data_IF_931451184512
#
_entry.id   IF_931451184512
#
_cell.length_a   1.000
_cell.length_b   1.000
_cell.length_c   1.000
_cell.angle_alpha   90.00
_cell.angle_beta   90.00
_cell.angle_gamma   90.00
#
_symmetry.space_group_name_H-M   'P 1'
#
loop_
_entity.id
_entity.type
_entity.pdbx_description
1 polymer ?
#
# COMPACT_ATOMS: atom_id res chain seq x y z
N UNK A 1 -7.48 24.87 -4.66
CA UNK A 1 -6.08 24.87 -4.05
C UNK A 1 -6.12 23.58 -3.16
N UNK A 2 -7.27 23.52 -2.42
CA UNK A 2 -7.01 22.12 -1.55
C UNK A 2 -7.42 20.93 -2.20
N UNK A 3 -8.08 20.92 -3.11
CA UNK A 3 -7.45 19.13 -3.79
C UNK A 3 -6.45 18.93 -4.95
N UNK A 4 -5.45 19.73 -4.66
CA UNK A 4 -3.87 19.97 -4.98
C UNK A 4 -3.32 19.55 -4.35
N UNK A 5 -3.41 20.03 -2.92
CA UNK A 5 -2.37 19.38 -1.78
C UNK A 5 -3.07 18.08 -1.52
N UNK A 6 -4.21 17.66 -1.27
CA UNK A 6 -4.91 16.92 -0.72
C UNK A 6 -4.02 15.66 -2.10
N UNK A 7 -4.39 15.63 -3.16
CA UNK A 7 -3.67 15.13 -4.36
C UNK A 7 -2.36 14.54 -3.91
N UNK A 8 -1.36 15.68 -3.51
CA UNK A 8 0.29 15.81 -3.53
C UNK A 8 0.56 14.88 -2.13
N UNK A 9 -0.35 14.61 -1.01
CA UNK A 9 -0.15 14.14 0.00
C UNK A 9 -0.77 12.58 -0.13
N UNK A 10 -1.54 12.35 -0.69
CA UNK A 10 -2.19 10.77 -1.68
C UNK A 10 -1.26 10.29 -2.17
N UNK A 11 -0.45 10.88 -2.97
CA UNK A 11 0.98 10.92 -3.33
C UNK A 11 2.03 10.43 -3.00
N UNK A 12 2.73 11.11 -1.77
CA UNK A 12 3.48 10.93 -1.17
C UNK A 12 3.20 9.71 -0.26
N UNK A 13 1.69 9.24 0.29
CA UNK A 13 1.40 7.98 1.05
C UNK A 13 1.56 7.29 0.34
N UNK A 14 1.04 7.13 -1.10
CA UNK A 14 1.11 6.00 -2.14
C UNK A 14 2.45 5.36 -2.13
N UNK A 15 3.68 7.01 -2.42
CA UNK A 15 5.12 6.47 -2.39
C UNK A 15 5.29 5.62 -0.88
N UNK A 16 5.25 6.59 0.22
CA UNK A 16 5.04 5.36 1.33
C UNK A 16 4.67 3.78 1.22
N UNK A 17 3.89 3.75 1.21
CA UNK A 17 3.45 2.37 0.61
C UNK A 17 4.18 1.65 -0.61
N UNK A 18 4.65 2.21 -1.77
CA UNK A 18 5.32 0.93 -1.98
C UNK A 18 6.97 0.93 -1.65
N UNK A 19 7.37 1.41 -1.14
CA UNK A 19 8.54 1.52 -0.08
C UNK A 19 8.37 0.55 0.81
N UNK A 20 6.68 1.01 1.73
CA UNK A 20 6.70 -0.31 2.67
C UNK A 20 6.98 -1.69 2.41
N UNK A 21 6.05 -2.08 0.59
CA UNK A 21 5.84 -3.41 0.14
C UNK A 21 7.26 -4.27 -0.45
N UNK A 22 8.05 -2.93 -0.47
CA UNK A 22 9.60 -3.03 -1.22
C UNK A 22 10.31 -3.35 -0.07
N UNK A 23 9.88 -3.23 0.99
CA UNK A 23 10.62 -3.41 2.49
C UNK A 23 9.60 -4.82 2.96
N UNK A 24 8.93 -4.95 2.59
CA UNK A 24 7.88 -6.56 3.05
C UNK A 24 8.35 -7.69 2.09
N UNK A 25 8.69 -7.57 0.78
CA UNK A 25 9.41 -7.98 -0.55
C UNK A 25 10.48 -9.16 0.07
N UNK A 26 11.66 -8.03 0.79
CA UNK A 26 12.94 -8.00 1.41
C UNK A 26 12.73 -8.57 2.34
N UNK A 27 11.55 -8.45 3.15
CA UNK A 27 11.58 -9.48 4.58
C UNK A 27 11.30 -11.06 3.93
N UNK A 28 10.22 -11.55 2.91
CA UNK A 28 10.18 -12.28 2.58
C UNK A 28 11.09 -13.13 1.74
N UNK A 29 12.04 -12.18 1.04
CA UNK A 29 13.46 -13.43 0.40
C UNK A 29 14.11 -13.85 1.41
N UNK A 30 13.95 -12.81 2.73
CA UNK A 30 15.18 -13.23 3.98
C UNK A 30 14.46 -14.59 4.66
N UNK A 31 12.99 -15.09 4.67
CA UNK A 31 12.13 -16.07 4.85
C UNK A 31 11.97 -17.29 4.10
N UNK A 32 12.76 -17.19 2.82
CA UNK A 32 12.97 -18.55 2.17
C UNK A 32 12.04 -19.10 1.79
N UNK A 33 10.92 -19.36 2.18
CA UNK A 33 9.79 -20.75 2.31
C UNK A 33 8.76 -20.91 1.01
N UNK A 34 8.88 -19.72 0.04
CA UNK A 34 7.72 -19.81 -1.41
C UNK A 34 8.94 -19.39 -2.60
N UNK A 35 9.63 -19.99 -2.77
CA UNK A 35 10.26 -18.85 -3.95
C UNK A 35 10.05 -19.79 -5.27
N UNK A 36 9.32 -20.81 -5.37
CA UNK A 36 8.84 -21.40 -6.22
C UNK A 36 7.66 -21.24 -6.82
N UNK A 37 6.57 -20.50 -6.30
CA UNK A 37 5.25 -20.12 -7.07
C UNK A 37 5.56 -19.15 -8.19
N UNK A 38 4.81 -19.82 -9.46
CA UNK A 38 4.87 -19.09 -10.08
C UNK A 38 3.43 -17.44 -10.31
N UNK A 39 2.84 -18.24 -9.52
CA UNK A 39 1.43 -16.84 -9.17
C UNK A 39 2.11 -15.87 -7.93
N UNK A 40 3.14 -15.93 -7.44
CA UNK A 40 3.82 -15.09 -6.70
C UNK A 40 3.99 -13.47 -7.10
N UNK A 41 2.64 -13.10 -6.90
CA UNK A 41 2.50 -11.72 -7.23
C UNK A 41 2.57 -10.70 -6.06
N UNK A 42 3.02 -9.39 -6.70
CA UNK A 42 3.46 -8.29 -4.97
C UNK A 42 1.61 -8.08 -4.23
N UNK A 43 1.07 -8.13 -5.36
CA UNK A 43 -0.36 -8.31 -4.55
C UNK A 43 -0.75 -9.81 -3.69
N UNK A 44 -0.27 -11.08 -4.38
CA UNK A 44 -0.18 -12.15 -3.50
C UNK A 44 0.62 -11.78 -2.46
N UNK A 45 1.22 -11.24 -2.05
CA UNK A 45 2.36 -10.86 -0.55
C UNK A 45 1.26 -9.89 0.07
N UNK A 46 1.14 -9.31 -0.27
CA UNK A 46 -0.50 -7.89 0.43
C UNK A 46 -1.72 -8.89 1.23
N UNK A 47 -2.24 -10.08 0.11
CA UNK A 47 -3.03 -10.65 0.72
C UNK A 47 -2.20 -11.86 1.35
N UNK A 48 -1.42 -12.44 1.77
CA UNK A 48 -0.98 -13.70 2.10
C UNK A 48 -1.46 -14.03 3.83
N UNK A 49 -2.24 -15.34 3.19
CA UNK A 49 -2.86 -15.28 4.91
C UNK A 49 -1.96 -16.87 4.97
N UNK A 50 -0.86 -16.85 4.60
CA UNK A 50 0.19 -17.98 5.13
C UNK A 50 0.63 -17.65 6.27
N UNK A 51 0.92 -18.85 7.34
CA UNK A 51 1.56 -18.45 8.90
C UNK A 51 3.33 -17.83 8.75
N UNK A 52 3.01 -16.44 8.51
CA UNK A 52 4.75 -15.77 8.76
C UNK A 52 4.77 -15.54 9.99
N UNK A 53 6.00 -14.76 10.06
CA UNK A 53 6.21 -14.21 11.52
C UNK A 53 5.71 -12.88 12.09
N UNK A 54 5.51 -12.08 12.70
CA UNK A 54 4.95 -11.08 13.20
C UNK A 54 5.01 -10.30 13.02
N UNK A 55 6.39 -9.67 12.70
CA UNK A 55 7.32 -8.22 12.21
C UNK A 55 6.66 -8.59 10.07
N UNK A 56 6.05 -9.62 9.66
CA UNK A 56 5.60 -9.84 8.84
C UNK A 56 4.24 -9.14 8.09
N UNK A 57 3.56 -9.94 9.00
CA UNK A 57 2.44 -9.30 9.48
C UNK A 57 2.18 -7.80 9.91
N UNK A 58 2.50 -7.40 10.65
CA UNK A 58 2.59 -5.82 10.65
C UNK A 58 2.76 -4.76 10.13
N UNK A 59 3.95 -5.51 8.98
CA UNK A 59 4.20 -4.81 8.20
C UNK A 59 3.50 -4.56 6.30
N UNK A 60 2.87 -5.99 6.57
CA UNK A 60 1.48 -6.44 5.66
C UNK A 60 0.37 -5.20 6.09
N UNK A 61 0.06 -4.82 7.32
CA UNK A 61 -0.90 -4.55 7.69
C UNK A 61 -0.59 -2.62 7.63
N UNK A 62 0.04 -2.51 8.03
CA UNK A 62 1.17 -1.08 7.45
C UNK A 62 0.77 -0.77 6.18
N UNK A 63 1.66 -1.72 5.07
CA UNK A 63 0.89 -1.42 3.91
C UNK A 63 -0.01 -1.00 2.87
N UNK A 64 -0.47 -2.48 3.46
CA UNK A 64 -2.37 -2.03 3.40
C UNK A 64 -3.00 -0.86 3.30
N UNK A 65 -2.41 -0.28 4.94
CA UNK A 65 -3.15 0.78 5.39
C UNK A 65 -2.91 2.11 4.18
N UNK A 66 -1.54 2.15 4.02
CA UNK A 66 -0.67 3.15 3.30
C UNK A 66 -1.52 2.92 2.28
N UNK A 67 -2.15 2.18 1.29
CA UNK A 67 -2.23 2.01 -0.39
C UNK A 67 -4.00 2.64 0.30
N UNK A 68 -4.56 1.52 1.00
CA UNK A 68 -6.19 2.06 1.13
C UNK A 68 -6.30 3.59 1.95
N UNK A 69 -4.75 4.41 2.33
CA UNK A 69 -4.99 5.47 2.98
C UNK A 69 -4.93 6.82 1.52
N UNK A 70 -4.18 6.18 0.60
CA UNK A 70 -3.66 7.05 -0.37
C UNK A 70 -5.02 6.80 -1.32
N UNK A 71 -5.62 5.96 -1.63
CA UNK A 71 -6.99 5.79 -2.39
C UNK A 71 -7.79 6.62 -1.77
N UNK A 72 -8.18 6.91 -0.69
CA UNK A 72 -9.34 7.21 0.14
C UNK A 72 -9.13 9.04 0.78
N UNK A 73 -7.68 9.46 0.12
CA UNK A 73 -7.53 10.71 0.41
C UNK A 73 -7.60 11.14 -1.47
N UNK A 74 -7.52 10.16 -2.48
CA UNK A 74 -7.81 10.31 -3.32
C UNK A 74 -9.07 10.63 -4.33
N UNK A 75 -9.96 9.51 -3.46
CA UNK A 75 -11.31 9.67 -3.43
C UNK A 75 -12.03 11.11 -2.82
N UNK A 76 -11.51 11.91 -1.32
CA UNK A 76 -11.03 13.13 -1.09
C UNK A 76 -11.25 14.29 -1.90
N UNK A 77 -10.11 14.04 -2.23
CA UNK A 77 -9.26 15.15 -3.19
C UNK A 77 -10.45 14.74 -4.49
N UNK A 78 -11.03 14.27 -5.24
CA UNK A 78 -11.82 14.25 -6.23
C UNK A 78 -13.47 14.89 -5.64
N UNK A 79 -13.50 14.69 -4.62
CA UNK A 79 -15.40 14.74 -3.93
C UNK A 79 -15.00 16.50 -4.20
N UNK A 80 -13.68 16.71 -3.24
CA UNK A 80 -13.14 18.62 -2.74
C UNK A 80 -13.74 19.39 -4.52
N UNK A 81 -12.85 18.47 -5.35
CA UNK A 81 -12.65 18.92 -6.48
C UNK A 81 -13.87 19.12 -7.27
N UNK A 82 -15.19 18.42 -7.09
CA UNK A 82 -16.49 18.22 -7.94
C UNK A 82 -17.11 19.40 -7.13
N UNK A 83 -17.21 19.90 -5.73
CA UNK A 83 -17.87 20.59 -5.37
C UNK A 83 -17.40 21.89 -5.61
N UNK A 84 -15.96 21.92 -5.76
CA UNK A 84 -15.93 23.54 -6.04
C UNK A 84 -16.16 23.60 -7.37
N UNK A 85 -16.34 22.68 -8.63
CA UNK A 85 -16.74 22.95 -9.69
C UNK A 85 -18.01 23.24 -10.07
N UNK A 86 -18.96 22.44 -8.74
CA UNK A 86 -20.38 22.91 -9.11
C UNK A 86 -21.12 24.29 -8.54
#
# INVERSE_FOLDING_TARGET
MLSVIVTLIAVGVFIAGVRSLHSLKRLDEATGAERSDPFYTSVALLFSTSPRDAKFRSRQRRTIWLFCGAILLLYFARIAYIQQTI
#
